data_IF_544863675300
#
_entry.id   IF_544863675300
#
_cell.length_a   1.000
_cell.length_b   1.000
_cell.length_c   1.000
_cell.angle_alpha   90.00
_cell.angle_beta   90.00
_cell.angle_gamma   90.00
#
_symmetry.space_group_name_H-M   'P 1'
#
loop_
_entity.id
_entity.type
_entity.pdbx_description
1 polymer ?
#
# COMPACT_ATOMS: atom_id res chain seq x y z
N UNK A 1 -10.06 -21.41 25.88
CA UNK A 1 -8.93 -20.96 24.72
C UNK A 1 -10.52 -19.90 24.14
N UNK A 2 -9.82 -18.52 23.65
CA UNK A 2 -10.65 -18.24 22.34
C UNK A 2 -10.52 -18.96 21.43
N UNK A 3 -10.88 -19.50 20.37
CA UNK A 3 -10.45 -20.44 18.92
C UNK A 3 -9.78 -19.14 18.19
N UNK A 4 -9.25 -19.05 18.05
CA UNK A 4 -8.18 -18.12 16.79
C UNK A 4 -8.98 -18.26 15.54
N UNK A 5 -9.86 -16.93 15.16
CA UNK A 5 -10.85 -16.50 14.26
C UNK A 5 -9.92 -16.33 12.31
N UNK A 6 -8.78 -16.17 12.53
CA UNK A 6 -8.00 -16.42 11.52
C UNK A 6 -6.39 -17.39 11.86
N UNK A 7 -6.01 -17.43 10.37
CA UNK A 7 -4.94 -18.13 10.24
C UNK A 7 -3.36 -17.85 10.03
N UNK A 8 -3.81 -16.53 9.51
CA UNK A 8 -2.62 -15.80 9.25
C UNK A 8 -2.70 -13.99 9.66
N UNK A 9 -1.97 -13.40 10.06
CA UNK A 9 -1.72 -12.29 10.48
C UNK A 9 -0.72 -11.58 9.54
N UNK A 10 -1.33 -10.53 8.88
CA UNK A 10 -0.50 -9.59 7.53
C UNK A 10 -0.55 -8.10 8.42
N UNK A 11 0.86 -7.53 8.62
CA UNK A 11 1.04 -6.30 8.73
C UNK A 11 1.17 -5.31 6.90
N UNK A 12 0.61 -4.44 6.70
CA UNK A 12 0.72 -4.04 5.59
C UNK A 12 1.11 -2.29 5.64
N UNK A 13 1.92 -1.72 5.39
CA UNK A 13 1.73 -0.31 5.29
C UNK A 13 1.56 0.48 4.00
N UNK A 14 1.25 1.34 4.21
CA UNK A 14 0.48 2.37 2.72
C UNK A 14 1.76 3.96 3.54
N UNK A 15 2.38 3.99 2.10
CA UNK A 15 3.25 5.35 2.29
C UNK A 15 3.47 6.37 0.90
N UNK A 16 3.76 7.36 0.87
CA UNK A 16 3.04 8.20 0.06
C UNK A 16 3.17 9.14 0.61
N UNK A 17 3.24 10.52 -0.75
CA UNK A 17 3.25 12.14 -0.18
C UNK A 17 1.93 12.46 0.10
N UNK A 18 1.83 13.42 0.70
CA UNK A 18 0.39 13.74 1.32
C UNK A 18 -0.41 13.75 0.33
N UNK A 19 -1.61 13.97 0.21
CA UNK A 19 -2.80 14.22 -1.13
C UNK A 19 -2.79 13.12 -2.02
N UNK A 20 -1.83 12.17 -1.94
CA UNK A 20 -2.01 10.46 -3.09
C UNK A 20 -3.33 9.64 -3.25
N UNK A 21 -3.72 9.95 -1.65
CA UNK A 21 -5.03 9.52 -1.76
C UNK A 21 -5.04 8.05 -0.79
N UNK A 22 -3.99 7.43 -0.21
CA UNK A 22 -3.78 6.58 0.91
C UNK A 22 -4.91 6.21 1.85
N UNK A 23 -5.58 6.68 2.22
CA UNK A 23 -6.15 6.84 3.78
C UNK A 23 -7.58 7.22 2.31
N UNK A 24 -7.91 7.32 0.81
CA UNK A 24 -8.95 6.92 0.38
C UNK A 24 -9.05 5.31 -0.09
N UNK A 25 -7.62 5.13 -0.48
CA UNK A 25 -7.00 3.81 -1.03
C UNK A 25 -7.90 2.68 -0.07
N UNK A 26 -7.25 2.79 1.26
CA UNK A 26 -7.49 2.25 2.50
C UNK A 26 -9.33 2.33 2.59
N UNK A 27 -9.61 3.05 2.55
CA UNK A 27 -11.11 3.02 2.87
C UNK A 27 -12.02 2.17 1.80
N UNK A 28 -11.38 2.45 0.74
CA UNK A 28 -12.09 1.92 -0.59
C UNK A 28 -12.01 0.64 -0.41
N UNK A 29 -10.95 0.31 0.47
CA UNK A 29 -10.40 -0.97 0.32
C UNK A 29 -11.30 -1.93 1.63
N UNK A 30 -11.36 -1.54 2.89
CA UNK A 30 -12.01 -1.52 4.01
C UNK A 30 -13.61 -1.42 4.26
N UNK A 31 -13.68 -0.23 3.80
CA UNK A 31 -15.46 -0.08 4.03
C UNK A 31 -16.22 0.19 2.80
N UNK A 32 -15.76 -0.66 1.68
CA UNK A 32 -16.44 0.17 0.23
C UNK A 32 -16.41 1.68 0.14
N UNK A 33 -16.10 2.91 0.77
CA UNK A 33 -16.18 4.07 1.15
C UNK A 33 -15.28 4.93 0.48
N UNK A 34 -16.41 6.15 -0.26
CA UNK A 34 -15.03 7.07 -1.06
C UNK A 34 -15.84 8.67 -0.08
N UNK A 35 -14.61 9.21 0.61
CA UNK A 35 -15.59 10.64 0.80
C UNK A 35 -14.83 11.80 0.04
N UNK A 36 -15.07 12.68 -0.64
CA UNK A 36 -14.85 13.70 -1.06
C UNK A 36 -14.25 14.76 -0.23
N UNK A 37 -14.30 15.08 0.90
CA UNK A 37 -13.77 15.71 1.49
C UNK A 37 -12.34 15.68 2.11
N UNK A 38 -11.13 16.50 1.41
CA UNK A 38 -10.00 16.48 1.41
C UNK A 38 -10.27 16.88 3.30
N UNK A 39 -9.36 15.62 4.29
CA UNK A 39 -9.03 16.12 5.68
C UNK A 39 -7.54 15.43 5.52
N UNK A 40 -6.40 16.25 5.62
CA UNK A 40 -5.39 15.44 6.08
C UNK A 40 -5.12 14.43 7.21
N UNK A 41 -4.16 13.50 6.86
CA UNK A 41 -4.58 12.70 7.76
C UNK A 41 -2.96 12.71 8.95
N UNK A 42 -3.40 13.16 10.55
CA UNK A 42 -2.62 13.78 11.58
C UNK A 42 -2.70 12.58 12.09
N UNK A 43 -1.24 12.06 12.02
CA UNK A 43 -0.59 10.91 12.50
C UNK A 43 -0.80 9.77 11.42
N UNK A 44 -1.56 8.16 12.15
CA UNK A 44 -1.46 7.33 11.55
C UNK A 44 -2.76 7.21 11.83
N UNK A 45 -3.19 6.00 10.69
CA UNK A 45 -4.84 5.24 10.61
C UNK A 45 -4.56 3.84 10.60
N UNK A 46 -5.37 2.99 10.99
CA UNK A 46 -5.24 1.83 11.57
C UNK A 46 -6.67 1.31 11.10
N UNK A 47 -6.62 0.24 9.98
CA UNK A 47 -8.02 -0.47 9.85
C UNK A 47 -7.39 -1.94 9.73
N UNK A 48 -8.39 -3.05 10.34
CA UNK A 48 -8.14 -4.65 9.82
C UNK A 48 -9.31 -4.64 9.14
N UNK A 49 -9.12 -5.98 7.67
CA UNK A 49 -10.07 -6.55 7.17
C UNK A 49 -9.55 -7.95 7.09
N UNK A 50 -10.06 -8.96 7.27
CA UNK A 50 -9.89 -10.41 7.21
C UNK A 50 -10.40 -10.44 5.90
N UNK A 51 -9.73 -11.34 4.91
CA UNK A 51 -9.71 -11.72 3.80
C UNK A 51 -9.40 -13.18 3.73
N UNK A 52 -10.14 -14.18 2.71
CA UNK A 52 -10.02 -15.21 2.20
C UNK A 52 -8.80 -15.66 1.06
N UNK A 53 -7.64 -16.22 1.34
CA UNK A 53 -6.68 -16.41 0.07
C UNK A 53 -6.40 -17.90 0.36
N UNK A 54 -6.26 -18.47 -0.78
CA UNK A 54 -5.83 -20.47 -0.65
C UNK A 54 -6.25 -21.49 0.17
N UNK A 55 -7.72 -20.78 0.98
CA UNK A 55 -8.41 -21.25 1.92
C UNK A 55 -7.91 -21.07 3.21
N UNK A 56 -7.22 -20.25 3.22
CA UNK A 56 -6.35 -19.40 4.91
C UNK A 56 -7.16 -18.14 5.08
N UNK A 57 -7.43 -18.00 6.13
CA UNK A 57 -8.41 -16.76 6.60
C UNK A 57 -7.18 -15.82 7.25
N UNK A 58 -6.88 -14.84 6.27
CA UNK A 58 -5.71 -13.98 6.65
C UNK A 58 -6.22 -12.68 7.26
N UNK A 59 -5.68 -12.19 8.37
CA UNK A 59 -6.11 -11.08 8.94
C UNK A 59 -5.52 -9.79 8.47
N UNK A 60 -5.50 -8.94 7.72
CA UNK A 60 -4.88 -7.77 7.39
C UNK A 60 -5.16 -6.89 8.18
N UNK A 61 -3.73 -6.39 9.13
CA UNK A 61 -3.60 -4.79 9.77
C UNK A 61 -2.91 -3.85 8.70
N UNK A 62 -3.67 -3.26 8.38
CA UNK A 62 -3.41 -1.85 7.35
C UNK A 62 -2.92 -0.57 8.23
N UNK A 63 -1.65 -0.14 7.97
CA UNK A 63 -1.23 0.96 8.73
C UNK A 63 -1.27 2.36 7.39
N UNK A 64 -2.17 3.11 7.42
CA UNK A 64 -2.33 4.25 6.93
C UNK A 64 -1.71 5.64 7.48
N UNK A 65 -0.13 6.37 6.51
CA UNK A 65 0.48 7.09 7.01
C UNK A 65 0.36 8.60 6.69
N UNK A 66 0.48 9.69 7.46
CA UNK A 66 0.67 11.17 7.35
C UNK A 66 1.49 11.02 5.86
N UNK A 67 1.41 11.66 4.51
CA UNK A 67 2.30 11.62 3.79
C UNK A 67 3.25 12.65 3.86
N UNK A 68 2.95 13.34 5.09
CA UNK A 68 3.10 15.11 5.22
C UNK A 68 4.87 15.04 6.01
N UNK A 69 6.03 15.78 4.99
CA UNK A 69 7.27 15.20 5.71
C UNK A 69 7.92 15.45 7.39
N UNK A 70 6.65 16.15 7.66
CA UNK A 70 6.54 17.00 9.21
C UNK A 70 6.72 15.37 10.08
N UNK A 71 5.82 14.75 9.72
CA UNK A 71 5.68 13.30 10.40
C UNK A 71 6.70 12.04 10.21
N UNK A 72 7.80 12.07 9.31
CA UNK A 72 8.88 11.50 9.00
C UNK A 72 9.35 10.58 9.61
N UNK A 73 9.64 11.27 11.14
CA UNK A 73 9.72 9.85 12.52
C UNK A 73 8.53 8.96 13.17
N UNK A 74 7.59 9.58 12.48
CA UNK A 74 6.49 8.89 13.69
C UNK A 74 6.49 7.27 12.46
N UNK A 75 6.50 7.60 10.85
CA UNK A 75 6.88 6.98 10.25
C UNK A 75 7.67 5.29 10.19
N UNK A 76 8.79 5.94 10.47
CA UNK A 76 9.86 4.94 10.67
C UNK A 76 9.72 3.93 11.88
N UNK A 77 9.04 3.80 13.06
CA UNK A 77 8.83 2.70 13.82
C UNK A 77 8.07 1.77 13.05
N UNK A 78 7.07 1.93 12.14
CA UNK A 78 6.40 1.04 11.35
C UNK A 78 6.69 0.58 10.06
N UNK A 79 7.71 0.94 9.45
CA UNK A 79 8.46 -0.21 8.85
C UNK A 79 8.42 -1.09 9.44
N UNK A 80 9.03 -1.36 10.72
CA UNK A 80 9.24 -2.71 11.69
C UNK A 80 8.34 -3.55 11.99
N UNK A 81 8.91 -4.73 10.93
CA UNK A 81 7.85 -5.84 11.19
C UNK A 81 6.56 -5.73 10.04
N UNK A 82 6.82 -4.82 9.40
CA UNK A 82 6.08 -4.60 8.28
C UNK A 82 6.07 -6.13 7.15
N UNK A 83 5.32 -6.77 6.87
CA UNK A 83 5.54 -8.16 5.99
C UNK A 83 5.06 -7.26 4.69
N UNK A 84 4.23 -6.34 4.02
CA UNK A 84 3.80 -5.88 2.65
C UNK A 84 3.65 -4.19 3.03
N UNK A 85 3.95 -3.49 1.60
CA UNK A 85 4.15 -2.31 2.01
C UNK A 85 3.39 -1.48 0.48
N UNK A 86 3.00 -0.71 0.09
CA UNK A 86 2.13 -0.05 -0.47
C UNK A 86 2.71 1.07 -0.76
N UNK A 87 3.13 1.42 -1.73
CA UNK A 87 3.57 2.90 -2.00
C UNK A 87 2.96 3.88 -2.99
N UNK A 88 2.13 4.60 -3.01
CA UNK A 88 1.27 5.17 -3.69
C UNK A 88 1.94 6.61 -3.95
N UNK A 89 1.63 6.76 -5.02
CA UNK A 89 1.90 8.50 -5.83
C UNK A 89 0.61 8.47 -6.85
N UNK A 90 0.23 9.96 -7.40
CA UNK A 90 -0.48 10.50 -7.72
C UNK A 90 -0.62 11.04 -9.18
N UNK A 91 -1.23 10.12 -9.93
CA UNK A 91 -0.75 10.13 -11.76
C UNK A 91 -1.15 11.97 -12.65
N UNK A 92 -1.49 12.31 -11.39
CA UNK A 92 -1.80 13.99 -11.68
C UNK A 92 -0.86 14.85 -11.39
N UNK A 93 -0.12 14.46 -10.60
CA UNK A 93 1.16 15.08 -9.48
C UNK A 93 2.32 14.35 -9.93
N UNK A 94 3.22 14.76 -10.64
CA UNK A 94 4.54 14.81 -10.80
C UNK A 94 5.59 14.65 -9.85
N UNK A 95 5.46 15.74 -8.84
CA UNK A 95 6.16 15.91 -7.60
C UNK A 95 6.02 14.63 -6.62
N UNK A 96 4.55 13.96 -6.62
CA UNK A 96 4.49 12.77 -6.29
C UNK A 96 5.17 11.42 -6.35
N UNK A 97 5.51 11.57 -7.70
CA UNK A 97 5.98 10.47 -8.86
C UNK A 97 7.54 10.41 -8.50
N UNK A 98 8.38 11.69 -8.28
CA UNK A 98 9.68 11.92 -8.43
C UNK A 98 10.13 11.33 -7.14
N UNK A 99 9.14 11.96 -5.56
CA UNK A 99 9.73 11.44 -4.45
C UNK A 99 9.45 9.89 -4.44
N UNK A 100 9.02 9.24 -5.48
CA UNK A 100 9.31 7.17 -5.14
C UNK A 100 10.21 7.01 -4.98
N UNK A 101 11.40 7.45 -5.55
CA UNK A 101 12.86 7.34 -5.47
C UNK A 101 13.29 7.70 -3.47
N UNK A 102 12.93 8.12 -3.38
CA UNK A 102 12.93 9.04 -1.92
C UNK A 102 12.39 7.77 -0.66
N UNK A 103 11.05 7.23 -1.42
CA UNK A 103 10.02 6.54 -0.25
C UNK A 103 11.02 4.78 -0.97
N UNK A 104 11.00 4.80 -1.67
CA UNK A 104 11.96 3.44 -1.77
C UNK A 104 13.56 3.08 -0.94
N UNK A 105 14.00 4.55 -0.81
CA UNK A 105 15.11 4.38 0.13
C UNK A 105 14.94 4.18 1.53
N UNK A 106 13.75 4.85 1.83
CA UNK A 106 13.59 4.89 3.33
C UNK A 106 13.26 3.26 3.64
N UNK A 107 12.15 2.83 2.28
CA UNK A 107 11.95 1.03 2.72
C UNK A 107 12.69 0.58 2.78
N UNK A 108 13.91 0.73 1.88
CA UNK A 108 15.66 0.05 1.91
C UNK A 108 16.40 0.22 3.57
N UNK A 109 16.10 1.61 4.18
CA UNK A 109 17.10 1.65 5.24
C UNK A 109 16.29 1.09 6.26
N UNK A 110 15.07 1.15 6.45
CA UNK A 110 14.17 1.12 7.63
C UNK A 110 12.98 -0.70 7.38
N UNK A 111 13.12 -1.12 6.32
CA UNK A 111 11.96 -2.20 6.49
C UNK A 111 13.40 -3.50 6.50
N UNK A 112 11.87 -4.71 7.01
CA UNK A 112 12.72 -5.30 6.22
C UNK A 112 13.35 -6.25 5.57
N UNK A 113 14.35 -7.11 5.02
CA UNK A 113 14.64 -7.10 3.66
C UNK A 113 14.00 -7.88 3.02
N UNK A 114 12.96 -8.94 3.31
CA UNK A 114 11.89 -9.88 2.90
C UNK A 114 10.95 -9.07 2.32
N UNK A 115 10.57 -7.82 3.08
CA UNK A 115 9.10 -7.19 2.94
C UNK A 115 9.00 -6.86 1.48
N UNK A 116 7.45 -7.30 1.38
CA UNK A 116 7.23 -7.48 -0.11
C UNK A 116 6.26 -6.14 -0.17
N UNK A 117 6.65 -5.60 -1.55
CA UNK A 117 6.31 -3.85 -2.21
C UNK A 117 5.59 -3.84 -2.93
N UNK A 118 4.75 -2.88 -3.52
CA UNK A 118 4.23 -2.49 -4.60
C UNK A 118 4.02 -1.18 -4.66
N UNK A 119 3.95 -0.66 -6.11
CA UNK A 119 3.59 0.67 -6.23
C UNK A 119 2.22 1.00 -6.81
N UNK A 120 1.78 1.67 -6.63
CA UNK A 120 0.50 2.44 -7.02
C UNK A 120 0.19 3.36 -7.64
N UNK A 121 -0.37 3.74 -8.81
CA UNK A 121 -0.39 5.17 -9.83
C UNK A 121 -1.96 5.64 -9.60
N UNK A 122 -1.81 6.14 -8.25
CA UNK A 122 -3.73 6.51 -8.10
C UNK A 122 -4.34 7.08 -8.69
N UNK A 123 -5.82 7.75 -8.65
CA UNK A 123 -6.74 8.70 -9.37
C UNK A 123 -6.70 8.30 -10.94
N UNK A 124 -6.63 7.23 -11.06
CA UNK A 124 -6.53 6.83 -12.75
C UNK A 124 -7.48 7.25 -13.52
N UNK A 125 -9.02 7.96 -12.79
CA UNK A 125 -10.07 8.01 -13.42
C UNK A 125 -9.87 9.24 -13.42
N UNK A 126 -8.51 10.14 -13.08
CA UNK A 126 -8.16 11.41 -13.85
C UNK A 126 -8.15 11.98 -15.20
N UNK A 127 -8.23 10.76 -16.14
CA UNK A 127 -7.17 10.58 -17.02
C UNK A 127 -7.05 11.91 -18.01
N UNK A 128 -8.18 12.78 -18.27
CA UNK A 128 -8.11 14.40 -18.51
C UNK A 128 -6.43 15.40 -17.70
N UNK A 129 -6.15 15.08 -16.87
CA UNK A 129 -5.17 15.69 -16.00
C UNK A 129 -4.10 14.52 -15.80
N UNK A 130 -3.82 13.43 -16.40
CA UNK A 130 -2.51 12.49 -16.47
C UNK A 130 -1.66 13.56 -16.74
N UNK A 131 -0.31 13.38 -15.92
CA UNK A 131 0.78 14.28 -15.95
C UNK A 131 1.87 13.03 -15.62
N UNK A 132 1.67 12.18 -14.88
CA UNK A 132 2.61 10.23 -14.97
C UNK A 132 2.00 9.58 -16.35
N UNK A 133 2.43 9.29 -17.02
CA UNK A 133 1.99 8.63 -18.50
C UNK A 133 2.64 6.80 -17.63
N UNK A 134 1.54 6.11 -17.30
CA UNK A 134 1.43 4.71 -16.95
C UNK A 134 2.87 3.90 -16.99
N UNK A 135 3.32 4.13 -18.36
CA UNK A 135 4.60 3.65 -18.66
C UNK A 135 5.82 3.91 -17.66
N UNK A 136 5.73 5.17 -17.03
CA UNK A 136 6.62 5.45 -15.89
C UNK A 136 6.81 4.86 -14.62
N UNK A 137 5.57 4.11 -14.33
CA UNK A 137 4.99 3.45 -12.96
C UNK A 137 5.24 2.49 -13.32
N UNK A 138 5.69 1.58 -14.97
CA UNK A 138 5.94 0.26 -15.38
C UNK A 138 7.26 0.19 -14.95
N UNK A 139 8.14 1.19 -15.75
CA UNK A 139 9.46 1.51 -15.39
C UNK A 139 9.96 0.95 -14.23
N UNK A 140 9.72 2.38 -13.61
CA UNK A 140 10.21 2.07 -12.24
C UNK A 140 10.16 0.51 -11.49
N UNK A 141 8.73 0.15 -11.42
CA UNK A 141 8.31 -1.19 -11.05
C UNK A 141 9.09 -2.50 -11.74
N UNK A 142 9.79 -2.51 -12.48
CA UNK A 142 10.60 -3.19 -13.71
C UNK A 142 12.18 -3.18 -13.06
N UNK A 143 12.59 -1.91 -12.93
CA UNK A 143 13.63 -1.58 -12.42
C UNK A 143 13.95 -2.00 -10.97
N UNK A 144 12.62 -2.17 -10.14
CA UNK A 144 12.87 -2.47 -8.26
C UNK A 144 12.50 -3.61 -8.40
N UNK A 145 12.00 -4.09 -9.48
CA UNK A 145 11.57 -5.97 -9.31
C UNK A 145 10.09 -5.96 -8.15
N UNK A 146 9.45 -5.01 -8.04
CA UNK A 146 8.05 -4.91 -7.62
C UNK A 146 6.95 -5.22 -8.60
N UNK A 147 5.85 -5.23 -7.54
CA UNK A 147 4.55 -5.33 -8.67
C UNK A 147 3.76 -3.45 -8.90
N UNK A 148 2.96 -3.49 -9.96
CA UNK A 148 2.41 -2.02 -10.23
C UNK A 148 0.96 -2.09 -10.89
N UNK A 149 0.22 -1.20 -10.25
CA UNK A 149 -1.04 -1.40 -10.36
C UNK A 149 -1.47 0.11 -10.48
N UNK A 150 -1.86 0.83 -11.40
CA UNK A 150 -2.86 2.20 -11.81
C UNK A 150 -4.45 1.73 -10.65
N UNK A 151 -4.33 2.50 -9.82
CA UNK A 151 -5.51 2.46 -9.20
C UNK A 151 -6.44 3.60 -9.07
N UNK A 152 -8.04 3.59 -8.70
CA UNK A 152 -9.04 4.89 -8.37
C UNK A 152 -9.75 4.34 -7.05
N UNK A 153 -9.34 5.15 -6.12
CA UNK A 153 -9.91 4.89 -5.09
C UNK A 153 -11.75 5.62 -5.17
N UNK A 154 -11.56 6.47 -6.07
CA UNK A 154 -12.99 6.87 -6.57
C UNK A 154 -13.90 6.33 -7.05
N UNK A 155 -13.11 5.52 -8.73
CA UNK A 155 -13.97 4.26 -9.11
C UNK A 155 -13.57 3.06 -8.91
N UNK A 156 -13.39 2.83 -7.57
CA UNK A 156 -13.13 1.26 -7.31
C UNK A 156 -11.94 0.88 -8.66
N UNK A 157 -11.51 0.97 -8.88
CA UNK A 157 -10.19 0.62 -9.80
C UNK A 157 -9.23 -0.07 -9.33
N UNK A 158 -8.84 -1.34 -9.46
CA UNK A 158 -7.91 -2.21 -8.79
C UNK A 158 -7.35 -2.15 -7.53
N UNK A 159 -8.79 -1.66 -6.56
CA UNK A 159 -8.31 -1.47 -4.96
C UNK A 159 -8.02 -2.89 -4.28
N UNK A 160 -9.02 -3.83 -4.17
CA UNK A 160 -9.20 -5.45 -3.78
C UNK A 160 -7.93 -5.97 -4.56
N UNK A 161 -7.80 -5.59 -6.09
CA UNK A 161 -6.69 -6.54 -6.62
C UNK A 161 -5.98 -6.45 -6.18
N UNK A 162 -4.97 -5.33 -5.86
CA UNK A 162 -3.74 -4.67 -5.79
C UNK A 162 -3.96 -5.27 -3.75
N UNK A 163 -4.57 -4.76 -3.16
CA UNK A 163 -4.42 -5.79 -1.51
C UNK A 163 -4.25 -7.25 -1.68
N UNK A 164 -5.02 -7.82 -2.15
CA UNK A 164 -5.26 -9.32 -2.88
C UNK A 164 -3.99 -9.71 -2.99
N UNK A 165 -3.31 -9.16 -3.88
CA UNK A 165 -2.06 -9.55 -5.09
C UNK A 165 -0.72 -9.58 -3.91
N UNK A 166 -0.89 -8.76 -3.61
CA UNK A 166 0.13 -7.74 -2.42
C UNK A 166 -0.13 -8.91 -0.85
N UNK A 167 -1.27 -9.47 -0.31
CA UNK A 167 -1.21 -10.26 0.57
C UNK A 167 -1.14 -11.63 0.05
N UNK A 168 -1.30 -12.23 -1.36
CA UNK A 168 -0.61 -13.42 -1.98
C UNK A 168 1.01 -13.35 -2.20
N UNK A 169 1.64 -12.40 -2.52
CA UNK A 169 2.99 -12.75 -2.70
C UNK A 169 3.53 -12.88 -1.22
N UNK A 170 2.90 -12.09 0.30
CA UNK A 170 3.38 -12.22 1.57
C UNK A 170 2.90 -13.93 1.74
N UNK A 171 1.64 -14.12 1.40
CA UNK A 171 1.46 -15.66 1.57
C UNK A 171 2.69 -16.67 1.06
N UNK A 172 2.91 -16.56 0.00
CA UNK A 172 3.72 -17.38 -0.90
C UNK A 172 5.04 -17.27 -0.10
N UNK A 173 5.64 -16.40 0.22
CA UNK A 173 6.68 -16.35 0.73
C UNK A 173 6.79 -17.01 2.19
N UNK A 174 5.54 -16.78 3.18
CA UNK A 174 5.57 -17.41 4.29
C UNK A 174 5.28 -18.95 4.05
N UNK A 175 4.67 -19.50 3.45
CA UNK A 175 4.50 -20.59 2.95
C UNK A 175 5.96 -21.95 2.44
N UNK A 176 6.77 -20.49 1.67
CA UNK A 176 7.82 -21.05 1.29
C UNK A 176 8.84 -21.22 2.59
N UNK A 177 9.24 -20.32 3.63
CA UNK A 177 9.43 -20.26 4.69
C UNK A 177 9.63 -21.28 5.70
N UNK A 178 8.36 -22.20 5.90
CA UNK A 178 7.67 -23.18 6.44
C UNK A 178 7.82 -24.42 6.32
N UNK A 179 8.56 -24.51 4.95
CA UNK A 179 8.98 -25.98 4.50
C UNK A 179 11.06 -26.08 4.58
N UNK A 180 11.52 -25.19 5.33
CA UNK A 180 12.72 -25.34 5.80
C UNK A 180 12.70 -25.38 7.66
#
# INVERSE_FOLDING_TARGET
MAKKTYDLLFKLLLIGDSGVGKTCVLFRFSDDAFNTTFISTIGIDFKIKTVELQGKKIKLQIWDTAGQERFHTITTSYYRGAMGIMLVYDITNTKSFENISKWLRNIDEHANEDVERMLLGNKCDMEDKRIVPKAKGEQIAREHGIRFFETSAKANINIEKAFLTLAEDILRKVSSGMTD
#
